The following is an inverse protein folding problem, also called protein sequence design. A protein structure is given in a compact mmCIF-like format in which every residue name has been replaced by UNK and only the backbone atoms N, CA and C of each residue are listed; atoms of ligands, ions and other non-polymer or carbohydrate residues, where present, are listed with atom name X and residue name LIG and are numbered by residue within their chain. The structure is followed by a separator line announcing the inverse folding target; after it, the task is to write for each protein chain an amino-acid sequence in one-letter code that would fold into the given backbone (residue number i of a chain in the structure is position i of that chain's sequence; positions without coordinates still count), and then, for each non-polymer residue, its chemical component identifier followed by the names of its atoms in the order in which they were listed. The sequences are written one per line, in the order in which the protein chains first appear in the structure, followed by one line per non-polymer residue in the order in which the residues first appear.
data_IF_902161839846
#
_entry.id   IF_902161839846
#
_cell.length_a   1.000
_cell.length_b   1.000
_cell.length_c   1.000
_cell.angle_alpha   90.00
_cell.angle_beta   90.00
_cell.angle_gamma   90.00
#
_symmetry.space_group_name_H-M   'P 1'
#
loop_
_entity.id
_entity.type
_entity.pdbx_description
1 polymer ?
#
# COMPACT_ATOMS: atom_id res chain seq x y z
N UNK A 1 13.62 -9.72 58.65
CA UNK A 1 13.73 -8.18 58.58
C UNK A 1 14.60 -7.94 57.20
N UNK A 2 14.31 -7.46 56.14
CA UNK A 2 14.92 -5.86 55.59
C UNK A 2 16.43 -6.26 55.05
N UNK A 3 16.72 -5.65 54.11
CA UNK A 3 16.44 -5.25 53.18
C UNK A 3 17.16 -4.95 51.86
N UNK A 4 16.77 -4.95 50.81
CA UNK A 4 17.86 -3.87 49.30
C UNK A 4 18.79 -3.32 48.83
N UNK A 5 19.28 -3.79 48.07
CA UNK A 5 20.36 -3.26 47.23
C UNK A 5 20.92 -4.23 45.62
N UNK A 6 20.79 -3.53 44.80
CA UNK A 6 20.35 -3.18 43.23
C UNK A 6 21.74 -2.59 43.49
N UNK A 7 23.29 -2.68 43.05
CA UNK A 7 23.79 -1.80 42.06
C UNK A 7 24.45 -2.55 41.21
N UNK A 8 24.63 -2.34 40.21
CA UNK A 8 25.88 -2.36 39.14
C UNK A 8 26.52 -1.41 39.01
N UNK A 9 27.89 -1.91 38.92
CA UNK A 9 29.25 -0.64 39.18
C UNK A 9 29.67 -0.29 37.57
N UNK A 10 29.66 0.59 37.00
CA UNK A 10 29.75 1.22 35.79
C UNK A 10 31.26 1.89 35.67
N UNK A 11 32.10 1.26 34.87
CA UNK A 11 33.87 1.89 34.69
C UNK A 11 33.26 2.79 33.50
N UNK A 12 32.85 4.12 34.11
CA UNK A 12 33.40 4.92 32.56
C UNK A 12 34.83 5.45 32.56
N UNK A 13 35.06 5.31 31.24
CA UNK A 13 36.40 5.72 30.47
C UNK A 13 36.10 6.58 29.21
N UNK A 14 36.33 7.51 28.59
CA UNK A 14 36.65 8.38 27.66
C UNK A 14 37.82 8.13 26.96
N UNK A 15 37.55 7.53 25.50
CA UNK A 15 38.47 8.46 24.33
C UNK A 15 38.05 8.24 22.87
N UNK A 16 38.53 9.31 22.34
CA UNK A 16 37.68 9.25 20.64
C UNK A 16 38.54 9.92 20.08
N UNK A 17 39.02 10.03 18.84
CA UNK A 17 37.73 10.22 17.70
C UNK A 17 37.92 9.08 16.16
N UNK A 18 36.83 9.41 15.54
CA UNK A 18 37.28 9.19 13.51
C UNK A 18 37.05 7.67 13.00
N UNK A 19 36.41 7.39 11.79
CA UNK A 19 36.29 8.36 11.13
C UNK A 19 34.40 8.59 10.26
N UNK A 20 34.22 9.49 9.77
CA UNK A 20 33.21 9.76 8.46
C UNK A 20 33.10 11.44 8.22
N UNK A 21 33.07 11.71 6.98
CA UNK A 21 33.21 13.12 6.23
C UNK A 21 31.93 13.57 6.03
N UNK A 22 31.36 14.70 6.41
CA UNK A 22 30.39 15.26 5.53
C UNK A 22 30.68 16.77 5.63
N UNK A 23 31.46 17.09 4.29
CA UNK A 23 31.05 18.64 3.28
C UNK A 23 31.31 19.84 4.37
N UNK A 24 32.36 20.52 4.44
CA UNK A 24 32.68 22.02 3.93
C UNK A 24 31.60 23.08 3.76
N UNK A 25 31.21 23.93 4.53
CA UNK A 25 31.63 25.37 3.94
C UNK A 25 30.53 26.17 3.38
N UNK A 26 30.45 27.20 3.92
CA UNK A 26 30.95 28.43 4.97
C UNK A 26 29.86 28.94 5.15
N UNK A 27 30.25 29.90 6.69
CA UNK A 27 29.68 31.12 6.98
C UNK A 27 29.50 32.12 6.22
N UNK A 28 28.73 33.40 6.28
CA UNK A 28 28.43 34.00 8.01
C UNK A 28 27.52 35.17 7.02
N UNK A 29 26.89 35.69 7.90
CA UNK A 29 25.74 36.54 7.22
C UNK A 29 26.19 38.18 7.31
N UNK A 30 25.34 39.28 6.70
CA UNK A 30 26.09 40.47 6.72
C UNK A 30 26.92 41.17 6.10
N UNK A 31 27.28 42.35 6.04
CA UNK A 31 26.59 43.94 6.04
C UNK A 31 26.54 44.50 5.27
N UNK A 32 25.31 45.77 4.65
CA UNK A 32 25.15 46.05 3.53
C UNK A 32 26.38 47.74 3.06
N UNK A 33 25.71 47.82 1.86
CA UNK A 33 27.01 48.84 1.04
C UNK A 33 27.53 48.86 -0.01
N UNK A 34 27.25 48.41 -1.27
CA UNK A 34 27.62 48.99 -2.45
C UNK A 34 26.70 48.50 -3.53
N UNK A 35 25.85 49.49 -3.46
CA UNK A 35 25.60 50.70 -4.60
C UNK A 35 25.42 50.22 -5.96
N UNK A 36 24.63 50.13 -6.68
CA UNK A 36 24.31 51.03 -8.11
C UNK A 36 23.56 49.96 -8.92
N UNK A 37 23.03 49.98 -10.27
CA UNK A 37 23.12 49.60 -11.19
C UNK A 37 22.06 47.93 -11.86
N UNK A 38 21.03 47.61 -10.69
CA UNK A 38 20.19 46.58 -11.57
C UNK A 38 18.68 46.91 -11.69
N UNK A 39 18.44 48.32 -11.49
CA UNK A 39 16.80 48.88 -11.27
C UNK A 39 16.81 49.41 -12.26
N UNK A 40 16.91 49.33 -13.77
CA UNK A 40 17.03 50.19 -14.94
C UNK A 40 16.29 49.68 -15.98
N UNK A 41 15.87 47.80 -15.91
CA UNK A 41 15.42 47.40 -17.16
C UNK A 41 13.90 46.56 -16.28
N UNK A 42 13.44 47.23 -15.65
CA UNK A 42 12.10 46.68 -15.47
C UNK A 42 10.65 48.29 -16.06
N UNK A 43 10.69 48.06 -17.14
CA UNK A 43 9.36 48.71 -17.36
C UNK A 43 9.45 48.80 -18.83
N UNK A 44 8.43 48.17 -19.59
CA UNK A 44 7.53 49.03 -21.03
C UNK A 44 8.43 48.51 -21.97
N UNK A 45 7.91 47.27 -22.71
CA UNK A 45 7.22 46.89 -23.81
C UNK A 45 6.65 46.16 -24.04
N UNK A 46 5.25 46.55 -24.18
CA UNK A 46 4.19 46.09 -24.53
C UNK A 46 3.82 45.60 -25.83
N UNK A 47 4.08 44.58 -26.94
CA UNK A 47 3.90 43.99 -27.79
C UNK A 47 3.33 42.91 -27.62
N UNK A 48 2.11 42.92 -27.99
CA UNK A 48 0.43 41.59 -28.37
C UNK A 48 1.43 40.63 -28.94
N UNK A 49 1.61 39.20 -28.28
CA UNK A 49 1.47 37.73 -28.29
C UNK A 49 0.30 36.95 -27.77
N UNK A 50 -0.72 37.55 -28.49
CA UNK A 50 -2.27 36.52 -28.18
C UNK A 50 -2.23 35.45 -29.19
N UNK A 51 -1.03 34.48 -28.44
CA UNK A 51 -0.81 33.29 -28.61
C UNK A 51 -2.29 32.70 -28.36
N UNK A 52 -3.23 32.38 -29.57
CA UNK A 52 -4.12 31.36 -30.27
C UNK A 52 -3.68 29.72 -29.72
N UNK A 53 -4.11 29.56 -28.77
CA UNK A 53 -3.73 27.97 -28.07
C UNK A 53 -5.47 27.49 -28.75
N UNK A 54 -4.90 26.43 -29.75
CA UNK A 54 -6.37 25.74 -29.99
C UNK A 54 -6.74 25.06 -28.98
N UNK A 55 -8.04 25.66 -29.19
CA UNK A 55 -8.59 24.30 -27.72
C UNK A 55 -8.62 23.47 -27.84
N UNK A 56 -7.86 22.58 -27.15
CA UNK A 56 -7.71 21.07 -27.61
C UNK A 56 -9.17 20.76 -27.22
N UNK A 57 -10.02 20.17 -27.98
CA UNK A 57 -11.26 19.56 -27.88
C UNK A 57 -10.91 18.15 -27.08
N UNK A 58 -11.21 18.45 -25.92
CA UNK A 58 -11.03 16.79 -25.52
C UNK A 58 -11.87 15.73 -25.87
N UNK A 59 -12.16 14.93 -26.79
CA UNK A 59 -11.90 14.08 -27.46
C UNK A 59 -11.58 13.14 -26.42
N UNK A 60 -12.48 12.70 -25.70
CA UNK A 60 -12.29 11.14 -24.76
C UNK A 60 -11.74 10.37 -25.78
N UNK A 61 -10.56 9.26 -25.47
CA UNK A 61 -10.16 8.57 -26.21
C UNK A 61 -11.36 7.76 -27.10
N UNK A 62 -11.70 6.87 -28.36
CA UNK A 62 -12.50 6.80 -28.53
C UNK A 62 -12.93 5.74 -28.20
N UNK A 63 -11.40 4.60 -27.90
CA UNK A 63 -11.52 3.29 -27.42
C UNK A 63 -11.42 3.25 -25.82
N UNK A 64 -12.27 3.49 -24.94
CA UNK A 64 -12.52 3.37 -23.64
C UNK A 64 -13.14 2.35 -23.25
N UNK A 65 -12.23 0.70 -23.57
CA UNK A 65 -12.42 -0.37 -23.48
C UNK A 65 -13.07 -0.26 -21.71
N UNK A 66 -14.34 -1.03 -21.74
CA UNK A 66 -14.70 -1.01 -20.45
C UNK A 66 -14.24 -2.04 -19.15
N UNK A 67 -13.70 -1.52 -18.11
CA UNK A 67 -12.71 -1.83 -17.24
C UNK A 67 -13.14 -2.86 -16.59
N UNK A 68 -12.14 -4.40 -17.46
CA UNK A 68 -12.68 -5.87 -16.78
C UNK A 68 -12.56 -5.76 -15.26
N UNK A 69 -14.01 -6.35 -14.89
CA UNK A 69 -14.29 -6.42 -13.68
C UNK A 69 -13.94 -8.04 -12.84
N UNK A 70 -13.53 -8.15 -11.81
CA UNK A 70 -12.91 -9.66 -11.21
C UNK A 70 -14.55 -10.37 -11.20
N UNK A 71 -14.12 -11.69 -10.97
CA UNK A 71 -15.56 -12.41 -10.78
C UNK A 71 -16.53 -12.40 -10.22
N UNK A 72 -16.27 -11.77 -8.85
CA UNK A 72 -17.17 -11.72 -8.25
C UNK A 72 -17.89 -10.30 -7.58
N UNK A 73 -17.46 -9.53 -8.36
CA UNK A 73 -17.82 -7.95 -9.02
C UNK A 73 -19.12 -7.55 -8.77
N UNK A 74 -19.72 -8.15 -9.43
CA UNK A 74 -21.41 -8.76 -9.57
C UNK A 74 -22.23 -9.19 -8.50
N UNK A 75 -21.23 -9.68 -7.34
CA UNK A 75 -21.91 -11.24 -6.81
C UNK A 75 -21.99 -10.84 -5.79
N UNK A 76 -23.10 -11.27 -4.67
CA UNK A 76 -23.37 -10.39 -2.90
C UNK A 76 -22.65 -11.79 -2.47
N UNK A 77 -21.41 -11.24 -1.26
CA UNK A 77 -21.14 -12.31 -1.09
C UNK A 77 -21.10 -12.58 1.03
N UNK A 78 -22.21 -13.55 1.00
CA UNK A 78 -22.63 -14.03 2.44
C UNK A 78 -21.42 -14.95 3.54
N UNK A 79 -21.54 -14.50 4.39
CA UNK A 79 -20.91 -15.78 5.62
C UNK A 79 -21.65 -17.24 6.02
N UNK A 80 -22.84 -17.16 4.87
CA UNK A 80 -23.55 -18.34 4.90
C UNK A 80 -23.17 -19.43 3.76
N UNK A 81 -22.70 -18.88 2.75
CA UNK A 81 -22.44 -19.28 1.67
C UNK A 81 -21.19 -20.15 1.41
N UNK A 82 -21.21 -21.20 2.19
CA UNK A 82 -19.88 -21.75 3.20
C UNK A 82 -19.03 -22.19 1.66
N UNK A 83 -19.60 -23.18 0.73
CA UNK A 83 -19.21 -23.11 -0.80
C UNK A 83 -18.60 -22.30 -1.31
N UNK A 84 -18.72 -21.24 -1.62
CA UNK A 84 -18.11 -20.18 -2.13
C UNK A 84 -17.05 -20.21 -1.66
N UNK A 85 -16.95 -19.42 0.06
CA UNK A 85 -15.91 -18.79 0.72
C UNK A 85 -14.87 -19.44 0.94
N UNK A 86 -15.39 -21.50 0.66
CA UNK A 86 -14.59 -22.67 0.88
C UNK A 86 -13.43 -22.32 -0.60
N UNK A 87 -13.73 -21.79 -1.76
CA UNK A 87 -13.30 -21.48 -3.13
C UNK A 87 -11.76 -20.36 -2.72
N UNK A 88 -11.75 -20.01 -1.69
CA UNK A 88 -10.51 -18.71 -1.17
C UNK A 88 -9.67 -19.22 -0.09
N UNK A 89 -9.61 -20.08 0.48
CA UNK A 89 -9.10 -20.97 1.64
C UNK A 89 -8.18 -22.16 1.17
N UNK A 90 -7.19 -22.53 1.75
CA UNK A 90 -5.84 -23.15 1.13
C UNK A 90 -6.80 -24.81 1.97
N UNK A 91 -7.41 -25.83 0.98
CA UNK A 91 -7.44 -27.38 1.45
C UNK A 91 -7.12 -27.89 2.71
N UNK A 92 -5.38 -27.88 2.94
CA UNK A 92 -5.38 -28.37 4.07
C UNK A 92 -4.65 -27.19 5.01
N UNK A 93 -4.70 -26.70 4.78
CA UNK A 93 -3.98 -25.61 6.19
C UNK A 93 -4.93 -24.52 6.61
N UNK A 94 -6.54 -24.29 5.86
CA UNK A 94 -7.51 -23.05 6.23
C UNK A 94 -7.04 -21.88 6.09
N UNK A 95 -6.21 -21.18 5.43
CA UNK A 95 -5.44 -19.98 5.11
C UNK A 95 -6.36 -19.55 3.85
N UNK A 96 -6.56 -18.26 4.44
CA UNK A 96 -7.39 -17.45 3.32
C UNK A 96 -5.95 -16.78 2.44
N UNK A 97 -6.69 -17.32 1.14
CA UNK A 97 -5.43 -16.84 -0.41
C UNK A 97 -5.45 -15.37 -0.43
N UNK A 98 -4.15 -14.52 -0.97
CA UNK A 98 -3.97 -13.27 -1.13
C UNK A 98 -4.20 -13.02 -2.24
N UNK A 99 -4.17 -11.65 -2.64
CA UNK A 99 -5.20 -10.91 -3.75
C UNK A 99 -4.15 -11.47 -4.67
N UNK A 100 -2.89 -11.34 -4.59
CA UNK A 100 -2.20 -12.30 -5.60
C UNK A 100 -2.38 -13.31 -6.72
N UNK A 101 -2.76 -14.48 -5.54
CA UNK A 101 -4.06 -15.74 -5.63
C UNK A 101 -5.06 -15.20 -6.33
N UNK A 102 -5.95 -14.87 -5.91
CA UNK A 102 -7.29 -14.88 -6.40
C UNK A 102 -7.72 -14.02 -7.01
N UNK A 103 -6.98 -13.20 -7.64
CA UNK A 103 -7.13 -12.14 -8.63
C UNK A 103 -8.43 -11.05 -7.91
N UNK A 104 -8.83 -10.95 -7.22
CA UNK A 104 -9.79 -10.13 -6.84
C UNK A 104 -9.51 -8.39 -6.80
N UNK A 105 -10.72 -7.50 -7.13
CA UNK A 105 -10.59 -6.42 -6.68
C UNK A 105 -10.67 -6.57 -5.17
N UNK A 106 -9.80 -5.36 -4.61
CA UNK A 106 -9.74 -5.20 -3.30
C UNK A 106 -10.73 -4.63 -2.21
N UNK A 107 -12.16 -4.41 -2.84
CA UNK A 107 -13.39 -3.79 -2.14
C UNK A 107 -13.62 -5.49 -1.50
N UNK A 108 -13.99 -6.79 -2.92
CA UNK A 108 -14.43 -7.79 -2.82
C UNK A 108 -13.71 -8.66 -1.93
N UNK A 109 -12.40 -8.77 -1.56
CA UNK A 109 -11.21 -9.46 -1.50
C UNK A 109 -11.62 -9.19 0.44
N UNK A 110 -11.75 -8.09 0.47
CA UNK A 110 -11.70 -7.34 2.30
C UNK A 110 -13.07 -8.06 2.13
N UNK A 111 -14.53 -8.07 1.62
CA UNK A 111 -15.64 -8.81 1.89
C UNK A 111 -15.78 -10.21 2.24
N UNK A 112 -14.88 -10.76 1.36
CA UNK A 112 -14.77 -11.83 1.08
C UNK A 112 -13.77 -12.82 2.65
N UNK A 113 -12.96 -11.80 3.12
CA UNK A 113 -12.00 -11.57 4.17
C UNK A 113 -12.35 -11.99 5.70
N UNK A 114 -13.77 -10.66 5.52
CA UNK A 114 -14.67 -10.45 6.67
C UNK A 114 -15.72 -11.77 6.57
N UNK A 115 -16.42 -12.04 5.37
CA UNK A 115 -17.10 -12.97 5.34
C UNK A 115 -16.80 -14.43 5.94
N UNK A 116 -15.23 -14.78 5.55
CA UNK A 116 -14.93 -16.24 5.98
C UNK A 116 -14.51 -16.21 7.34
N UNK A 117 -13.86 -15.09 7.94
CA UNK A 117 -13.81 -14.45 9.30
C UNK A 117 -14.97 -14.60 10.68
N UNK A 118 -15.84 -14.18 9.57
CA UNK A 118 -17.57 -14.33 10.72
C UNK A 118 -18.05 -15.75 10.50
N UNK A 119 -17.77 -16.25 9.81
CA UNK A 119 -17.99 -17.88 9.47
C UNK A 119 -17.38 -19.21 10.27
N UNK A 120 -15.61 -18.49 10.41
CA UNK A 120 -15.54 -19.36 11.27
C UNK A 120 -15.61 -18.92 12.64
N UNK A 121 -16.06 -17.47 13.30
CA UNK A 121 -16.54 -17.43 14.35
C UNK A 121 -17.88 -17.71 14.81
N UNK A 122 -18.69 -17.91 13.63
CA UNK A 122 -19.92 -18.16 14.02
C UNK A 122 -19.87 -20.20 14.53
N UNK A 123 -18.82 -20.70 13.60
CA UNK A 123 -18.99 -22.24 13.24
C UNK A 123 -19.48 -22.55 12.16
N UNK A 124 -19.87 -21.99 11.66
CA UNK A 124 -20.07 -22.39 9.90
C UNK A 124 -19.27 -23.24 9.12
N UNK A 125 -17.83 -22.52 9.24
CA UNK A 125 -16.76 -23.45 8.17
C UNK A 125 -15.28 -23.27 9.10
N UNK A 126 -14.75 -24.72 9.23
CA UNK A 126 -13.89 -24.68 10.27
C UNK A 126 -12.21 -24.15 9.46
N UNK A 127 -11.42 -23.88 10.38
CA UNK A 127 -10.37 -22.49 10.92
C UNK A 127 -9.15 -23.56 10.06
N UNK A 128 -9.04 -24.76 10.15
CA UNK A 128 -7.62 -25.54 10.35
C UNK A 128 -7.60 -26.19 8.66
N UNK A 129 -8.73 -26.40 8.09
CA UNK A 129 -8.41 -27.38 7.15
C UNK A 129 -10.34 -27.11 6.01
N UNK A 130 -10.12 -27.57 4.84
CA UNK A 130 -12.01 -27.18 4.28
C UNK A 130 -12.46 -28.49 4.48
N UNK A 131 -13.51 -28.44 4.85
CA UNK A 131 -14.66 -29.62 4.80
C UNK A 131 -14.39 -30.82 3.25
N UNK A 132 -14.50 -32.04 3.52
CA UNK A 132 -14.48 -32.76 2.27
C UNK A 132 -15.15 -33.11 0.92
N UNK A 133 -16.43 -32.46 1.05
CA UNK A 133 -17.17 -32.47 -0.14
C UNK A 133 -16.80 -31.14 -0.74
N UNK A 134 -16.53 -30.09 -0.21
CA UNK A 134 -15.76 -28.96 -1.37
C UNK A 134 -14.63 -29.29 -1.58
N UNK A 135 -14.12 -30.17 -1.74
CA UNK A 135 -12.45 -30.46 -2.24
C UNK A 135 -12.74 -31.00 -3.50
N UNK A 136 -13.80 -31.29 -4.27
CA UNK A 136 -14.15 -31.41 -5.70
C UNK A 136 -14.38 -29.96 -6.31
N UNK A 137 -14.44 -29.21 -5.45
CA UNK A 137 -15.10 -27.69 -6.43
C UNK A 137 -14.24 -27.46 -7.58
N UNK A 138 -14.53 -26.70 -8.54
CA UNK A 138 -13.73 -26.26 -9.50
C UNK A 138 -12.57 -25.08 -9.17
N UNK A 139 -11.21 -25.21 -9.10
CA UNK A 139 -10.30 -24.62 -8.28
C UNK A 139 -10.59 -22.96 -9.30
N UNK A 140 -10.91 -21.56 -8.49
CA UNK A 140 -10.66 -20.76 -9.00
C UNK A 140 -9.42 -20.14 -9.07
N UNK A 141 -8.46 -20.35 -8.09
CA UNK A 141 -7.47 -19.84 -7.28
C UNK A 141 -6.21 -20.98 -8.52
N UNK A 142 -5.62 -20.23 -8.94
CA UNK A 142 -4.67 -21.20 -10.15
C UNK A 142 -3.40 -22.03 -8.85
N UNK A 143 -3.69 -22.18 -7.51
CA UNK A 143 -2.52 -23.59 -7.02
C UNK A 143 -2.38 -24.41 -7.60
N UNK A 144 -1.04 -24.21 -7.72
CA UNK A 144 -1.08 -26.01 -7.97
C UNK A 144 -0.72 -26.63 -6.20
N UNK A 145 -1.41 -27.30 -5.83
CA UNK A 145 -0.59 -27.63 -5.12
C UNK A 145 -0.01 -28.92 -4.77
N UNK A 146 1.11 -29.44 -4.76
CA UNK A 146 1.95 -30.85 -4.63
C UNK A 146 1.76 -31.80 -3.61
N UNK A 147 0.97 -32.75 -4.55
CA UNK A 147 -0.47 -33.83 -3.76
C UNK A 147 1.08 -34.92 -3.48
#
# INVERSE_FOLDING_TARGET
MRSLGTTVTLPVFTVVPELLPVRCQVKMLCVRKLQRLKAAFYLSRSTSEYLYKPSLLKVGNPSRESKKGCVLCNVTVDFKNIQLLSQFVSPHTGRIYGRHITGLCGRKQKEISKAIKKAHSLGFMPVTHKYPEFMKDPRICSIKHLD
#
